data_IF_679196760653
#
_entry.id   IF_679196760653
#
_cell.length_a   1.000
_cell.length_b   1.000
_cell.length_c   1.000
_cell.angle_alpha   90.00
_cell.angle_beta   90.00
_cell.angle_gamma   90.00
#
_symmetry.space_group_name_H-M   'P 1'
#
loop_
_entity.id
_entity.type
_entity.pdbx_description
1 polymer ?
#
# COMPACT_ATOMS: atom_id res chain seq x y z
N UNK A 1 31.31 20.55 -82.47
CA UNK A 1 31.42 22.32 -81.59
C UNK A 1 30.25 22.48 -80.50
N UNK A 2 30.31 22.23 -79.51
CA UNK A 2 29.38 22.82 -78.31
C UNK A 2 28.51 21.46 -77.83
N UNK A 3 29.47 20.37 -77.23
CA UNK A 3 28.38 19.88 -75.71
C UNK A 3 29.27 20.50 -74.71
N UNK A 4 29.05 21.27 -73.48
CA UNK A 4 28.87 21.42 -72.31
C UNK A 4 28.25 22.35 -71.62
N UNK A 5 28.04 21.57 -70.47
CA UNK A 5 26.45 22.29 -69.22
C UNK A 5 25.55 21.85 -69.01
N UNK A 6 25.20 20.73 -68.42
CA UNK A 6 24.37 20.60 -67.48
C UNK A 6 24.50 18.96 -66.39
N UNK A 7 25.40 19.75 -65.68
CA UNK A 7 26.09 18.60 -64.26
C UNK A 7 26.31 19.53 -63.65
N UNK A 8 25.36 20.64 -62.67
CA UNK A 8 25.51 20.95 -61.05
C UNK A 8 24.21 21.64 -60.80
N UNK A 9 23.28 20.78 -60.76
CA UNK A 9 22.20 21.37 -59.85
C UNK A 9 21.48 20.23 -59.51
N UNK A 10 21.99 19.35 -58.37
CA UNK A 10 21.46 18.22 -57.95
C UNK A 10 21.73 17.70 -56.11
N UNK A 11 22.58 18.73 -55.89
CA UNK A 11 23.17 18.35 -54.60
C UNK A 11 23.29 18.87 -53.38
N UNK A 12 22.13 19.55 -53.01
CA UNK A 12 21.89 20.33 -52.23
C UNK A 12 20.27 20.19 -51.58
N UNK A 13 19.81 19.41 -51.57
CA UNK A 13 18.46 19.07 -50.89
C UNK A 13 18.57 18.03 -50.07
N UNK A 14 19.80 17.84 -49.20
CA UNK A 14 19.39 16.09 -48.77
C UNK A 14 20.43 16.42 -47.36
N UNK A 15 19.56 17.62 -46.53
CA UNK A 15 20.84 17.92 -45.39
C UNK A 15 19.94 18.47 -44.45
N UNK A 16 18.27 18.62 -43.83
CA UNK A 16 17.56 18.85 -42.65
C UNK A 16 16.39 18.17 -42.31
N UNK A 17 16.56 16.81 -42.29
CA UNK A 17 15.66 16.02 -41.19
C UNK A 17 15.97 16.25 -40.18
N UNK A 18 16.68 17.41 -39.11
CA UNK A 18 16.45 16.90 -37.95
C UNK A 18 15.74 16.48 -36.95
N UNK A 19 16.06 14.71 -36.58
CA UNK A 19 15.03 14.28 -35.64
C UNK A 19 15.32 15.07 -34.75
N UNK A 20 13.37 16.06 -34.23
CA UNK A 20 13.20 16.35 -33.16
C UNK A 20 12.97 14.69 -32.74
N UNK A 21 14.08 14.25 -31.31
CA UNK A 21 13.59 13.33 -30.71
C UNK A 21 12.56 13.78 -29.62
N UNK A 22 11.48 13.33 -29.66
CA UNK A 22 10.63 14.00 -28.48
C UNK A 22 11.68 14.30 -26.98
N UNK A 23 11.76 15.44 -26.47
CA UNK A 23 12.35 15.45 -25.18
C UNK A 23 11.50 14.20 -24.15
N UNK A 24 12.72 13.60 -23.83
CA UNK A 24 11.72 12.72 -22.87
C UNK A 24 11.85 13.11 -21.65
N UNK A 25 10.71 13.73 -20.97
CA UNK A 25 10.89 14.25 -19.58
C UNK A 25 11.52 13.17 -18.98
N UNK A 26 12.89 13.83 -18.19
CA UNK A 26 13.61 13.70 -17.38
C UNK A 26 12.32 12.78 -15.93
N UNK A 27 12.99 11.54 -15.93
CA UNK A 27 12.36 10.73 -14.91
C UNK A 27 13.18 10.94 -13.57
N UNK A 28 12.18 11.64 -12.92
CA UNK A 28 12.72 11.73 -11.71
C UNK A 28 13.62 10.62 -11.01
N UNK A 29 14.91 10.98 -10.43
CA UNK A 29 15.97 10.02 -9.79
C UNK A 29 15.05 10.10 -8.39
N UNK A 30 14.35 8.54 -8.56
CA UNK A 30 13.99 8.38 -6.94
C UNK A 30 15.27 7.32 -6.55
N UNK A 31 15.59 7.71 -5.31
CA UNK A 31 16.75 6.99 -4.30
C UNK A 31 15.89 5.65 -4.32
N UNK A 32 16.87 5.03 -4.35
CA UNK A 32 16.40 3.37 -4.73
C UNK A 32 16.01 2.78 -5.49
N UNK A 33 15.30 3.39 -6.77
CA UNK A 33 15.24 2.67 -7.94
C UNK A 33 15.50 2.71 -8.95
N UNK A 34 15.61 1.81 -9.61
CA UNK A 34 15.73 1.65 -10.91
C UNK A 34 15.37 2.82 -12.24
N UNK A 35 16.36 3.58 -12.81
CA UNK A 35 15.82 5.17 -13.24
C UNK A 35 14.79 4.67 -14.77
N UNK A 36 15.07 3.34 -14.99
CA UNK A 36 14.43 2.68 -16.36
C UNK A 36 12.83 2.12 -15.79
N UNK A 37 13.24 1.78 -14.66
CA UNK A 37 11.82 1.11 -14.14
C UNK A 37 10.92 1.41 -13.30
N UNK A 38 11.40 3.42 -13.42
CA UNK A 38 10.57 4.02 -12.46
C UNK A 38 8.96 4.19 -12.84
N UNK A 39 7.76 3.99 -12.25
CA UNK A 39 6.68 4.73 -12.85
C UNK A 39 6.27 5.83 -13.72
N UNK A 40 5.54 6.55 -14.38
CA UNK A 40 5.34 7.91 -14.82
C UNK A 40 3.98 8.25 -13.17
N UNK A 41 4.82 9.55 -13.13
CA UNK A 41 3.24 9.86 -11.93
C UNK A 41 2.25 10.12 -12.46
N UNK A 42 1.26 9.31 -11.12
CA UNK A 42 -0.13 9.22 -11.84
C UNK A 42 -0.97 10.60 -12.39
N UNK A 43 -0.48 11.51 -11.76
CA UNK A 43 -1.17 13.21 -12.18
C UNK A 43 -2.56 13.65 -11.39
N UNK A 44 -3.35 14.16 -11.90
CA UNK A 44 -4.52 14.28 -11.16
C UNK A 44 -5.58 13.37 -11.29
N UNK A 45 -6.19 12.93 -10.46
CA UNK A 45 -7.05 11.95 -10.43
C UNK A 45 -8.35 11.72 -9.91
N UNK A 46 -9.79 11.89 -10.55
CA UNK A 46 -11.07 12.19 -10.08
C UNK A 46 -11.34 10.46 -9.73
N UNK A 47 -12.09 10.37 -8.45
CA UNK A 47 -12.17 8.79 -7.85
C UNK A 47 -13.47 8.56 -8.77
N UNK A 48 -13.30 7.45 -8.93
CA UNK A 48 -14.51 6.98 -9.66
C UNK A 48 -15.83 6.20 -8.45
N UNK A 49 -17.03 6.40 -8.48
CA UNK A 49 -17.76 6.39 -7.14
C UNK A 49 -18.80 5.18 -7.83
N UNK A 50 -19.09 4.09 -7.10
CA UNK A 50 -20.67 3.05 -7.34
C UNK A 50 -21.73 4.24 -6.70
N UNK A 51 -22.80 4.84 -7.82
CA UNK A 51 -23.53 5.27 -7.18
C UNK A 51 -24.98 4.08 -6.69
N UNK A 52 -25.37 3.40 -7.50
CA UNK A 52 -25.66 2.46 -6.92
C UNK A 52 -25.28 0.75 -6.37
N UNK A 53 -24.84 0.58 -5.61
CA UNK A 53 -23.68 -0.80 -5.87
C UNK A 53 -24.36 -1.72 -5.67
N UNK A 54 -24.40 -2.97 -6.31
CA UNK A 54 -25.19 -4.50 -6.29
C UNK A 54 -24.57 -5.48 -5.21
N UNK A 55 -25.44 -5.46 -3.97
CA UNK A 55 -24.73 -6.02 -2.73
C UNK A 55 -24.57 -7.41 -3.17
N UNK A 56 -24.99 -8.17 -4.21
CA UNK A 56 -24.67 -9.48 -4.63
C UNK A 56 -23.07 -9.11 -5.27
N UNK A 57 -22.43 -7.80 -5.56
CA UNK A 57 -21.53 -7.99 -6.49
C UNK A 57 -20.22 -7.46 -5.08
N UNK A 58 -20.53 -7.49 -3.96
CA UNK A 58 -19.31 -5.96 -3.49
C UNK A 58 -18.69 -7.25 -2.59
N UNK A 59 -17.44 -7.54 -2.85
CA UNK A 59 -16.65 -8.29 -2.55
C UNK A 59 -15.76 -7.44 -0.73
N UNK A 60 -15.15 -8.47 0.03
CA UNK A 60 -14.89 -7.68 1.00
C UNK A 60 -13.23 -7.73 1.10
N UNK A 61 -12.71 -6.66 1.35
CA UNK A 61 -11.21 -5.67 1.14
C UNK A 61 -10.52 -6.12 2.36
N UNK A 62 -9.44 -7.11 2.48
CA UNK A 62 -8.33 -6.74 3.60
C UNK A 62 -7.18 -6.00 2.79
N UNK A 63 -6.71 -4.85 3.17
CA UNK A 63 -5.16 -4.20 3.09
C UNK A 63 -4.65 -4.86 4.39
N UNK A 64 -3.37 -5.22 4.03
CA UNK A 64 -1.84 -5.88 4.65
C UNK A 64 -1.00 -4.25 5.20
N UNK A 65 -0.96 -3.92 6.87
CA UNK A 65 0.12 -3.07 6.74
C UNK A 65 1.82 -3.74 5.98
N UNK A 66 1.56 -2.57 5.36
CA UNK A 66 2.61 -2.73 4.25
C UNK A 66 4.20 -2.46 4.61
N UNK A 67 5.10 -3.21 3.72
CA UNK A 67 6.59 -3.56 3.68
C UNK A 67 6.94 -2.38 3.59
N UNK A 68 7.61 -1.76 5.00
CA UNK A 68 8.64 -0.47 4.85
C UNK A 68 9.49 -0.29 4.29
N UNK A 69 9.61 -1.15 3.35
CA UNK A 69 10.93 -1.38 2.48
C UNK A 69 12.22 -0.55 2.41
N UNK A 70 12.52 -0.79 4.14
CA UNK A 70 14.14 -0.25 4.58
C UNK A 70 14.48 -1.42 4.67
N UNK A 71 15.81 -0.93 3.78
CA UNK A 71 17.55 -1.62 3.10
C UNK A 71 18.22 -2.34 4.43
N UNK A 72 18.46 -3.02 4.20
CA UNK A 72 19.36 -3.72 5.33
C UNK A 72 20.66 -3.69 5.51
N UNK A 73 20.99 -2.93 4.37
CA UNK A 73 22.04 -2.31 4.73
C UNK A 73 22.14 -0.99 5.12
N UNK A 74 22.27 -0.49 6.13
CA UNK A 74 22.11 0.70 7.35
C UNK A 74 22.47 1.89 6.80
N UNK A 75 24.03 1.81 6.16
CA UNK A 75 25.07 2.85 5.60
C UNK A 75 24.25 3.16 4.11
N UNK A 76 23.29 3.02 4.02
CA UNK A 76 22.38 3.25 2.47
C UNK A 76 21.26 4.14 3.02
N UNK A 77 20.78 4.31 4.46
CA UNK A 77 20.01 4.99 4.77
C UNK A 77 19.84 6.78 4.55
N UNK A 78 20.93 7.01 5.05
CA UNK A 78 21.13 8.89 5.22
C UNK A 78 21.01 9.24 3.79
N UNK A 79 21.63 8.59 2.54
CA UNK A 79 22.13 8.66 1.17
C UNK A 79 20.97 8.90 0.54
N UNK A 80 20.22 7.72 1.28
CA UNK A 80 18.28 7.39 -0.11
C UNK A 80 17.72 8.48 0.66
N UNK A 81 18.04 9.25 1.71
CA UNK A 81 16.66 10.08 2.63
C UNK A 81 15.67 9.07 2.89
N UNK A 82 16.09 7.75 3.46
CA UNK A 82 15.17 7.02 4.41
C UNK A 82 15.30 7.18 6.17
N UNK A 83 14.29 7.27 6.80
CA UNK A 83 14.51 7.44 7.76
C UNK A 83 13.65 5.83 8.43
N UNK A 84 14.15 4.99 8.98
CA UNK A 84 13.32 4.00 9.52
C UNK A 84 12.26 4.01 10.51
N UNK A 85 12.29 4.50 11.03
CA UNK A 85 11.00 4.71 12.24
C UNK A 85 9.92 5.23 11.79
N UNK A 86 9.86 6.71 10.93
CA UNK A 86 8.93 7.02 9.71
C UNK A 86 8.40 6.42 9.09
N UNK A 87 9.62 5.10 8.28
CA UNK A 87 9.04 4.26 6.88
C UNK A 87 8.19 3.08 7.84
N UNK A 88 8.60 2.73 8.89
CA UNK A 88 7.53 1.73 9.91
C UNK A 88 6.57 2.46 10.20
N UNK A 89 6.51 3.78 10.53
CA UNK A 89 4.76 4.67 10.74
C UNK A 89 3.99 4.58 9.60
N UNK A 90 4.78 4.88 7.99
CA UNK A 90 4.20 5.13 7.12
C UNK A 90 3.83 3.75 6.61
N UNK A 91 4.16 2.33 7.01
CA UNK A 91 3.72 1.20 6.38
C UNK A 91 2.46 1.10 7.36
N UNK A 92 1.86 1.62 8.15
CA UNK A 92 0.66 1.16 8.94
C UNK A 92 -0.41 2.38 8.98
N UNK A 93 0.41 3.74 8.20
CA UNK A 93 -0.21 5.02 8.18
C UNK A 93 -0.90 4.47 6.73
N UNK A 94 -0.30 4.37 5.31
CA UNK A 94 -0.63 4.45 4.18
C UNK A 94 -1.60 3.34 3.85
N UNK A 95 -1.51 2.20 4.35
CA UNK A 95 -2.64 1.41 4.13
C UNK A 95 -4.45 1.91 4.41
N UNK A 96 -4.10 3.07 5.69
CA UNK A 96 -5.43 3.72 6.43
C UNK A 96 -6.03 4.96 5.16
N UNK A 97 -5.17 5.08 4.56
CA UNK A 97 -5.50 6.66 3.36
C UNK A 97 -5.99 5.45 2.22
N UNK A 98 -5.59 4.27 1.66
CA UNK A 98 -5.44 3.60 0.78
C UNK A 98 -7.10 3.17 0.68
N UNK A 99 -7.39 2.70 2.09
CA UNK A 99 -8.38 1.99 2.65
C UNK A 99 -9.62 3.39 2.56
N UNK A 100 -9.49 4.44 2.97
CA UNK A 100 -10.72 5.73 3.06
C UNK A 100 -11.03 5.92 1.36
N UNK A 101 -10.02 5.84 0.51
CA UNK A 101 -9.99 5.47 -1.15
C UNK A 101 -11.13 4.81 -1.65
N UNK A 102 -10.92 3.28 -1.28
CA UNK A 102 -11.60 2.39 -1.45
C UNK A 102 -13.53 2.63 -0.76
N UNK A 103 -12.88 2.68 0.62
CA UNK A 103 -14.70 3.28 0.51
C UNK A 103 -15.13 4.00 0.31
N UNK A 104 -14.57 5.13 -0.44
CA UNK A 104 -15.52 6.49 -0.64
C UNK A 104 -15.59 5.83 -2.42
N UNK A 105 -15.04 4.97 -2.67
CA UNK A 105 -15.57 4.55 -4.28
C UNK A 105 -16.87 4.22 -4.04
N UNK A 106 -17.57 3.41 -2.92
CA UNK A 106 -19.08 2.88 -2.31
C UNK A 106 -19.09 1.41 -3.54
N UNK A 107 -17.35 0.77 -3.84
CA UNK A 107 -17.77 -0.20 -4.83
C UNK A 107 -17.51 -1.20 -3.93
N UNK A 108 -17.48 -1.34 -2.80
CA UNK A 108 -16.79 -2.70 -2.21
C UNK A 108 -17.24 -3.18 -0.81
N UNK A 109 -17.46 -4.02 -0.41
CA UNK A 109 -17.93 -4.31 0.97
C UNK A 109 -17.34 -3.83 2.31
N UNK A 110 -17.06 -4.56 2.68
CA UNK A 110 -16.36 -4.30 4.63
C UNK A 110 -14.46 -4.00 3.92
N UNK A 111 -13.81 -2.53 3.66
CA UNK A 111 -12.35 -2.66 3.69
C UNK A 111 -11.96 -2.92 4.51
N UNK A 112 -11.12 -3.08 5.27
CA UNK A 112 -10.20 -3.20 6.41
C UNK A 112 -8.20 -3.67 6.63
N UNK A 113 -8.24 -2.61 7.46
CA UNK A 113 -6.72 -3.04 7.46
C UNK A 113 -6.58 -3.98 8.47
N UNK A 114 -5.35 -4.85 8.04
CA UNK A 114 -5.06 -5.94 8.64
C UNK A 114 -4.02 -5.76 9.12
N UNK A 115 -3.33 -6.32 10.42
CA UNK A 115 -1.97 -6.59 10.67
C UNK A 115 -0.94 -7.43 10.22
N UNK A 116 -1.77 -8.74 9.65
CA UNK A 116 -1.13 -9.41 9.01
C UNK A 116 -1.81 -10.24 7.68
N UNK A 117 -1.03 -11.17 6.97
CA UNK A 117 -2.22 -11.93 5.59
C UNK A 117 -3.15 -12.54 6.21
N UNK A 118 -4.22 -12.44 6.03
CA UNK A 118 -5.21 -13.15 6.03
C UNK A 118 -5.85 -13.47 4.85
N UNK A 119 -5.25 -14.83 4.44
CA UNK A 119 -5.86 -15.76 3.06
C UNK A 119 -6.85 -16.04 2.83
N UNK A 120 -8.01 -16.01 3.82
CA UNK A 120 -9.30 -15.69 3.68
C UNK A 120 -9.92 -14.24 3.61
N UNK A 121 -9.33 -13.27 3.33
CA UNK A 121 -9.96 -12.27 2.52
C UNK A 121 -10.72 -12.64 1.37
N UNK A 122 -11.58 -11.76 0.70
CA UNK A 122 -12.04 -11.82 -0.62
C UNK A 122 -11.18 -11.59 -1.48
N UNK A 123 -10.45 -10.38 -1.27
CA UNK A 123 -9.08 -9.87 -2.13
C UNK A 123 -8.55 -9.40 -0.70
N UNK A 124 -7.48 -9.82 -1.19
CA UNK A 124 -6.41 -8.97 -0.34
C UNK A 124 -5.35 -7.92 -1.00
N UNK A 125 -4.84 -7.12 -0.51
CA UNK A 125 -4.09 -5.89 -1.04
C UNK A 125 -2.46 -5.80 -0.30
N UNK A 126 -1.72 -6.43 -0.49
CA UNK A 126 -0.13 -6.04 0.31
C UNK A 126 0.20 -5.16 -0.37
N UNK A 127 1.27 -4.42 0.21
CA UNK A 127 2.03 -3.30 -0.19
C UNK A 127 3.38 -3.10 0.27
N UNK A 128 4.53 -3.04 -0.83
CA UNK A 128 5.23 -1.96 -0.40
C UNK A 128 5.84 -0.59 -0.26
N UNK A 129 6.73 -0.23 0.59
CA UNK A 129 7.10 1.64 -0.05
C UNK A 129 7.95 1.12 -0.61
N UNK A 130 8.28 1.74 -2.13
CA UNK A 130 9.40 2.14 -2.76
C UNK A 130 10.19 3.09 -2.19
N UNK A 131 9.59 4.20 -2.36
CA UNK A 131 10.10 5.54 -2.06
C UNK A 131 9.12 6.23 -1.45
N UNK A 132 9.80 7.64 -0.23
CA UNK A 132 8.49 7.84 0.31
C UNK A 132 9.44 9.46 1.08
N UNK A 133 9.55 10.88 0.01
CA UNK A 133 9.86 11.73 0.70
C UNK A 133 8.67 12.93 0.64
N UNK A 134 8.80 14.03 0.96
CA UNK A 134 7.78 14.93 0.72
C UNK A 134 7.49 15.43 -0.53
N UNK A 135 8.48 14.86 -1.41
CA UNK A 135 7.82 15.12 -2.76
C UNK A 135 7.66 13.63 -3.71
N UNK A 136 7.79 12.66 -3.44
CA UNK A 136 7.31 11.72 -4.65
C UNK A 136 6.63 10.49 -3.25
N UNK A 137 5.91 9.80 -3.49
CA UNK A 137 5.42 8.47 -3.23
C UNK A 137 5.13 7.51 -3.73
N UNK A 138 6.56 6.36 -3.71
CA UNK A 138 6.30 5.22 -5.07
C UNK A 138 5.84 3.75 -3.68
N UNK A 139 4.50 2.88 -4.38
CA UNK A 139 4.33 2.00 -3.85
C UNK A 139 4.43 0.94 -4.86
N UNK A 140 4.80 -0.11 -4.40
CA UNK A 140 4.20 -1.48 -4.95
C UNK A 140 3.17 -2.13 -4.73
N UNK A 141 2.07 -2.42 -5.17
CA UNK A 141 1.08 -3.24 -4.74
C UNK A 141 1.21 -4.61 -5.38
N UNK A 142 0.30 -5.57 -4.47
CA UNK A 142 0.24 -6.66 -4.85
C UNK A 142 -0.93 -7.22 -4.79
N UNK A 143 -2.25 -7.76 -5.58
CA UNK A 143 -3.47 -8.07 -5.12
C UNK A 143 -4.01 -9.38 -5.63
N UNK A 144 -4.56 -9.90 -4.30
CA UNK A 144 -4.90 -11.38 -4.99
C UNK A 144 -6.01 -11.61 -4.20
N UNK A 145 -6.99 -12.58 -5.11
CA UNK A 145 -8.68 -13.09 -4.57
C UNK A 145 -8.13 -13.84 -3.65
N UNK A 146 -8.87 -14.21 -3.12
CA UNK A 146 -8.87 -16.01 -2.13
C UNK A 146 -8.60 -16.88 -3.18
N UNK A 147 -8.97 -16.60 -4.46
CA UNK A 147 -8.51 -18.23 -5.45
C UNK A 147 -7.04 -18.09 -5.52
N UNK A 148 -6.20 -17.07 -5.09
CA UNK A 148 -4.79 -16.73 -5.41
C UNK A 148 -4.79 -16.24 -6.72
N UNK A 149 -6.09 -15.87 -7.49
CA UNK A 149 -5.83 -15.39 -8.64
C UNK A 149 -4.89 -13.71 -8.50
N UNK A 150 -4.30 -13.60 -9.28
CA UNK A 150 -3.32 -12.54 -9.30
C UNK A 150 -4.76 -11.12 -9.93
N UNK A 151 -4.83 -9.82 -9.41
CA UNK A 151 -5.81 -8.54 -9.86
C UNK A 151 -4.39 -7.61 -10.36
N UNK A 152 -3.53 -7.36 -9.95
CA UNK A 152 -2.45 -5.99 -10.08
C UNK A 152 -1.21 -7.03 -9.64
N UNK A 153 -0.09 -6.59 -10.04
CA UNK A 153 1.21 -6.38 -9.71
C UNK A 153 1.71 -5.38 -10.06
N UNK A 154 1.79 -4.31 -9.53
CA UNK A 154 2.08 -2.97 -10.17
C UNK A 154 3.02 -1.75 -9.15
N UNK A 155 3.87 -1.19 -9.64
CA UNK A 155 4.44 0.02 -9.09
C UNK A 155 3.16 1.41 -9.49
N UNK A 156 2.73 2.15 -8.46
CA UNK A 156 2.50 3.63 -8.36
C UNK A 156 3.52 4.42 -7.82
N UNK A 157 3.60 5.73 -8.73
CA UNK A 157 4.35 6.98 -8.16
C UNK A 157 3.40 7.59 -8.39
N UNK A 158 3.29 8.88 -6.99
CA UNK A 158 2.68 10.27 -7.37
C UNK A 158 3.86 11.58 -6.84
N UNK A 159 3.68 12.41 -7.08
CA UNK A 159 4.29 13.79 -7.43
C UNK A 159 3.24 14.66 -6.49
N UNK A 160 3.74 15.49 -5.24
CA UNK A 160 3.60 16.53 -4.48
C UNK A 160 3.97 17.35 -4.62
N UNK A 161 2.92 18.36 -5.53
CA UNK A 161 2.95 19.67 -6.38
C UNK A 161 3.15 20.83 -4.87
N UNK A 162 3.28 22.03 -5.20
CA UNK A 162 3.24 23.25 -4.55
C UNK A 162 2.07 23.67 -3.92
N UNK A 163 0.98 23.31 -4.63
CA UNK A 163 -0.64 23.22 -4.15
C UNK A 163 -1.00 22.55 -3.10
N UNK A 164 -0.29 21.00 -2.70
CA UNK A 164 -0.33 20.27 -1.73
C UNK A 164 0.43 21.16 -0.49
N UNK A 165 0.69 21.47 -0.47
CA UNK A 165 1.19 21.77 1.28
C UNK A 165 0.95 23.44 1.18
N UNK A 166 0.90 24.10 2.59
CA UNK A 166 0.54 23.21 3.06
C UNK A 166 -0.62 22.46 3.52
N UNK A 167 -0.54 20.69 4.10
CA UNK A 167 -1.56 19.95 3.70
C UNK A 167 -2.73 20.27 4.69
N UNK A 168 -3.98 20.74 3.82
CA UNK A 168 -5.14 21.11 4.56
C UNK A 168 -5.64 19.74 5.53
N UNK A 169 -6.62 20.00 6.81
CA UNK A 169 -6.71 18.73 7.30
C UNK A 169 -7.23 17.63 6.64
N UNK A 170 -7.86 17.40 5.65
CA UNK A 170 -8.38 16.40 4.57
C UNK A 170 -7.81 15.97 3.40
N UNK A 171 -7.00 16.16 3.48
CA UNK A 171 -6.43 16.29 1.88
C UNK A 171 -4.99 15.64 2.04
N UNK A 172 -4.12 14.34 1.78
CA UNK A 172 -3.38 14.09 0.90
C UNK A 172 -2.67 14.44 0.13
N UNK A 173 -1.08 14.54 -0.03
CA UNK A 173 -0.68 15.23 -0.89
C UNK A 173 -0.42 14.56 -1.87
N UNK A 174 -0.69 12.91 -1.64
CA UNK A 174 -0.48 11.62 -2.91
C UNK A 174 -2.42 11.15 -2.94
N UNK A 175 -3.01 12.00 -2.68
CA UNK A 175 -4.65 11.40 -2.67
C UNK A 175 -4.67 10.76 -3.84
N UNK A 176 -3.72 11.05 -4.89
CA UNK A 176 -3.79 10.71 -6.49
C UNK A 176 -3.43 9.64 -6.62
N UNK A 177 -2.88 8.52 -6.09
CA UNK A 177 -2.34 7.89 -6.13
C UNK A 177 -3.31 6.57 -5.76
N UNK A 178 -3.67 7.37 -4.09
CA UNK A 178 -4.79 6.20 -3.75
C UNK A 178 -5.93 6.20 -4.96
N UNK A 179 -6.47 7.17 -5.06
CA UNK A 179 -7.72 7.19 -5.81
C UNK A 179 -6.86 6.46 -7.27
N UNK A 180 -6.02 6.21 -8.17
CA UNK A 180 -5.63 5.77 -9.09
C UNK A 180 -5.97 3.91 -9.11
N UNK A 181 -5.53 3.99 -7.77
CA UNK A 181 -4.86 2.22 -7.36
C UNK A 181 -6.70 2.01 -7.19
N UNK A 182 -7.52 2.62 -6.06
CA UNK A 182 -9.26 2.68 -6.10
C UNK A 182 -9.80 2.23 -7.61
N UNK A 183 -9.11 3.32 -8.35
CA UNK A 183 -10.04 3.23 -9.62
C UNK A 183 -9.87 1.95 -10.42
N UNK A 184 -8.23 1.66 -10.54
CA UNK A 184 -7.68 0.81 -11.31
C UNK A 184 -8.44 -0.82 -10.90
N UNK A 185 -8.84 -0.88 -9.51
CA UNK A 185 -8.92 -2.42 -8.82
C UNK A 185 -10.59 -1.95 -9.15
N UNK A 186 -11.10 -1.12 -9.21
CA UNK A 186 -12.61 -1.02 -9.47
C UNK A 186 -12.75 -1.49 -11.27
N UNK A 187 -11.94 -1.14 -12.12
CA UNK A 187 -12.08 -1.28 -13.30
C UNK A 187 -12.35 -3.08 -12.86
N UNK A 188 -11.03 -3.99 -12.76
CA UNK A 188 -10.87 -5.17 -12.46
C UNK A 188 -12.64 -6.33 -12.16
N UNK A 189 -12.80 -5.12 -11.01
CA UNK A 189 -13.70 -5.75 -10.34
C UNK A 189 -15.09 -5.85 -11.60
N UNK A 190 -15.08 -4.77 -12.09
CA UNK A 190 -16.39 -4.95 -13.46
C UNK A 190 -16.38 -5.63 -14.14
N UNK A 191 -14.95 -6.12 -14.73
CA UNK A 191 -14.78 -7.40 -15.50
C UNK A 191 -15.27 -8.59 -14.70
N UNK A 192 -15.59 -9.10 -13.68
CA UNK A 192 -15.86 -9.91 -13.11
C UNK A 192 -17.67 -10.54 -13.34
N UNK A 193 -17.64 -11.59 -13.49
CA UNK A 193 -18.92 -12.35 -13.89
C UNK A 193 -19.67 -12.45 -12.29
N UNK A 194 -20.76 -12.44 -11.88
CA UNK A 194 -21.54 -12.77 -10.33
C UNK A 194 -20.61 -14.33 -10.10
N UNK A 195 -21.00 -15.30 -11.18
CA UNK A 195 -20.08 -16.63 -10.64
C UNK A 195 -18.58 -16.42 -10.24
N UNK A 196 -18.10 -15.52 -10.83
CA UNK A 196 -16.34 -15.06 -10.70
C UNK A 196 -16.62 -15.29 -9.10
N UNK A 197 -17.74 -13.46 -8.81
CA UNK A 197 -17.89 -13.44 -7.49
C UNK A 197 -18.05 -14.13 -6.42
N UNK A 198 -19.13 -15.08 -6.38
CA UNK A 198 -19.74 -16.08 -5.81
C UNK A 198 -18.62 -17.21 -5.42
N UNK A 199 -17.98 -17.60 -6.55
CA UNK A 199 -16.70 -18.41 -6.52
C UNK A 199 -15.86 -18.17 -5.60
N UNK A 200 -14.73 -16.59 -5.74
CA UNK A 200 -14.31 -16.21 -4.85
C UNK A 200 -15.05 -16.42 -3.31
N UNK A 201 -16.08 -15.66 -2.71
CA UNK A 201 -16.37 -15.41 -1.47
C UNK A 201 -16.73 -17.31 -1.20
N UNK A 202 -16.99 -18.22 -1.79
CA UNK A 202 -16.78 -19.97 -1.55
C UNK A 202 -15.28 -20.20 -1.05
N UNK A 203 -14.47 -19.86 -2.08
CA UNK A 203 -13.15 -20.19 -1.90
C UNK A 203 -12.43 -19.40 -0.34
N UNK A 204 -13.02 -17.81 0.05
CA UNK A 204 -12.28 -17.92 1.29
C UNK A 204 -13.64 -18.23 2.18
N UNK A 205 -14.67 -18.53 2.30
CA UNK A 205 -15.11 -18.92 3.13
C UNK A 205 -14.41 -20.80 3.42
N UNK A 206 -13.92 -21.56 2.45
CA UNK A 206 -13.66 -22.55 2.51
C UNK A 206 -12.15 -22.77 3.29
N UNK A 207 -11.49 -21.76 2.76
CA UNK A 207 -9.94 -21.73 2.74
C UNK A 207 -9.95 -21.31 4.82
N UNK A 208 -10.83 -20.12 4.65
CA UNK A 208 -11.09 -19.74 6.72
C UNK A 208 -11.37 -21.43 7.26
N UNK A 209 -12.54 -22.30 6.68
CA UNK A 209 -13.36 -23.14 7.19
C UNK A 209 -11.66 -24.33 7.45
N UNK A 210 -10.82 -24.68 6.89
CA UNK A 210 -9.54 -25.33 6.55
C UNK A 210 -8.73 -24.74 7.02
N UNK A 211 -8.41 -23.67 7.19
CA UNK A 211 -7.72 -22.93 8.53
C UNK A 211 -8.02 -23.04 10.02
N UNK A 212 -9.59 -23.75 10.37
CA UNK A 212 -9.76 -23.99 11.23
C UNK A 212 -9.31 -25.43 11.92
N UNK A 213 -10.03 -25.90 10.82
CA UNK A 213 -9.75 -27.50 10.57
C UNK A 213 -9.02 -28.30 9.06
N UNK A 214 -8.19 -28.62 9.20
CA UNK A 214 -7.78 -29.40 7.55
C UNK A 214 -8.07 -30.40 7.66
N UNK A 215 -8.78 -31.18 8.46
CA UNK A 215 -9.42 -32.56 8.71
C UNK A 215 -10.34 -32.63 8.15
N UNK A 216 -11.78 -31.66 8.83
CA UNK A 216 -12.50 -31.29 8.40
C UNK A 216 -13.08 -31.18 7.36
N UNK A 217 -12.11 -29.82 6.96
CA UNK A 217 -12.57 -28.89 5.32
C UNK A 217 -11.52 -29.20 4.40
N UNK A 218 -10.26 -29.57 4.59
CA UNK A 218 -8.97 -29.68 3.06
C UNK A 218 -9.68 -30.67 2.23
N UNK A 219 -10.79 -31.30 2.32
CA UNK A 219 -11.31 -31.85 0.99
C UNK A 219 -12.49 -31.61 0.22
N UNK A 220 -12.77 -30.24 0.92
CA UNK A 220 -13.02 -29.14 0.08
C UNK A 220 -12.83 -27.95 -1.10
N UNK A 221 -11.74 -28.13 -0.51
CA UNK A 221 -10.91 -27.26 -1.68
C UNK A 221 -9.83 -28.08 -2.49
N UNK A 222 -9.41 -27.32 -3.96
CA UNK A 222 -8.18 -28.26 -4.51
C UNK A 222 -7.39 -26.89 -4.87
N UNK A 223 -5.91 -27.18 -4.88
CA UNK A 223 -4.84 -26.35 -5.69
C UNK A 223 -4.68 -26.81 -6.75
N UNK A 224 -4.77 -26.15 -7.84
CA UNK A 224 -4.39 -27.14 -9.28
C UNK A 224 -2.44 -26.45 -9.40
N UNK A 225 -2.04 -26.54 -10.76
CA UNK A 225 -0.86 -26.53 -10.57
C UNK A 225 -0.18 -25.25 -11.03
N UNK A 226 -1.21 -24.18 -10.89
CA UNK A 226 -0.93 -23.21 -10.70
C UNK A 226 -0.75 -21.87 -9.84
N UNK A 227 -1.13 -23.34 -8.43
CA UNK A 227 -1.42 -22.53 -6.84
C UNK A 227 -2.69 -22.47 -6.89
N UNK A 228 -3.95 -22.26 -7.89
CA UNK A 228 -4.99 -21.57 -8.07
C UNK A 228 -6.13 -22.47 -7.31
N UNK A 229 -6.54 -21.66 -5.93
CA UNK A 229 -7.85 -22.76 -5.79
C UNK A 229 -9.12 -23.02 -5.75
N UNK A 230 -10.26 -24.18 -5.70
CA UNK A 230 -11.34 -23.57 -6.38
C UNK A 230 -12.07 -24.95 -5.31
N UNK A 231 -13.23 -24.90 -5.01
CA UNK A 231 -14.54 -25.71 -4.25
C UNK A 231 -14.39 -26.60 -4.91
N UNK A 232 -14.07 -27.92 -4.45
CA UNK A 232 -14.45 -29.39 -5.19
C UNK A 232 -16.47 -29.81 -5.09
N UNK A 233 -16.88 -29.03 -3.77
CA UNK A 233 -17.92 -29.42 -3.41
C UNK A 233 -18.20 -28.53 -2.17
N UNK A 234 -19.81 -27.67 -2.33
CA UNK A 234 -20.12 -27.29 -1.11
C UNK A 234 -20.44 -28.46 0.04
N UNK A 235 -20.03 -27.78 1.14
CA UNK A 235 -21.10 -28.01 2.88
C UNK A 235 -22.30 -29.00 1.84
N UNK A 236 -23.01 -29.55 3.17
CA UNK A 236 -24.79 -29.13 3.00
C UNK A 236 -25.41 -27.93 3.26
N UNK A 237 -26.56 -27.88 3.09
CA UNK A 237 -27.12 -26.37 3.05
C UNK A 237 -27.41 -27.08 4.60
N UNK A 238 -27.46 -26.33 5.62
CA UNK A 238 -27.67 -26.10 6.97
C UNK A 238 -26.30 -27.00 8.01
N UNK A 239 -25.31 -27.31 6.92
CA UNK A 239 -24.19 -27.78 8.07
C UNK A 239 -24.23 -27.40 9.52
N UNK A 240 -24.14 -28.02 10.86
CA UNK A 240 -23.96 -27.44 11.89
C UNK A 240 -22.42 -26.89 11.83
N UNK A 241 -21.65 -27.47 11.18
CA UNK A 241 -20.05 -27.60 11.54
C UNK A 241 -19.59 -25.81 10.36
N UNK A 242 -20.99 -25.86 9.22
CA UNK A 242 -20.21 -24.38 8.85
C UNK A 242 -21.03 -23.18 9.37
N UNK A 243 -22.08 -23.57 10.34
CA UNK A 243 -22.62 -22.47 11.57
C UNK A 243 -21.75 -22.37 12.52
N UNK A 244 -21.09 -23.47 12.61
CA UNK A 244 -19.88 -23.15 13.70
C UNK A 244 -18.86 -22.71 13.58
N UNK A 245 -18.13 -22.99 11.86
CA UNK A 245 -17.21 -21.61 11.23
C UNK A 245 -17.65 -20.28 11.20
N UNK A 246 -18.94 -20.49 10.44
CA UNK A 246 -19.06 -18.77 10.90
C UNK A 246 -19.30 -17.94 11.56
N UNK A 247 -20.08 -18.52 12.63
CA UNK A 247 -19.80 -18.02 13.87
C UNK A 247 -18.27 -17.96 14.58
N UNK A 248 -17.38 -18.26 14.44
CA UNK A 248 -15.98 -18.46 14.94
C UNK A 248 -15.17 -17.07 14.23
N UNK A 249 -15.49 -16.91 12.54
CA UNK A 249 -15.27 -15.88 11.77
C UNK A 249 -15.81 -14.31 12.24
N UNK A 250 -16.78 -14.30 12.60
CA UNK A 250 -17.49 -13.01 12.75
C UNK A 250 -17.15 -12.66 14.10
N UNK A 251 -16.46 -13.58 14.82
CA UNK A 251 -15.60 -13.54 16.28
C UNK A 251 -14.42 -12.61 15.60
N UNK A 252 -13.68 -13.55 14.65
CA UNK A 252 -12.23 -12.59 14.57
C UNK A 252 -12.66 -11.29 13.48
N UNK A 253 -13.96 -10.97 12.73
CA UNK A 253 -13.82 -9.93 12.06
C UNK A 253 -14.22 -8.81 13.07
N UNK A 254 -14.80 -9.17 14.38
CA UNK A 254 -15.11 -8.09 15.14
C UNK A 254 -13.66 -7.89 16.06
N UNK A 255 -12.79 -8.60 15.82
CA UNK A 255 -11.60 -8.14 16.31
C UNK A 255 -10.69 -7.24 15.44
N UNK A 256 -10.80 -7.92 14.21
CA UNK A 256 -10.41 -7.07 13.19
C UNK A 256 -10.62 -5.96 13.07
N UNK A 257 -12.04 -5.13 13.21
CA UNK A 257 -12.73 -4.12 13.30
C UNK A 257 -12.25 -3.51 14.20
N UNK A 258 -11.72 -4.02 15.61
CA UNK A 258 -11.16 -3.18 16.88
C UNK A 258 -9.77 -2.56 16.26
N UNK A 259 -9.08 -3.64 15.58
CA UNK A 259 -7.93 -3.40 15.17
C UNK A 259 -7.82 -2.19 13.98
N UNK A 260 -8.85 -2.34 13.06
CA UNK A 260 -8.42 -1.39 11.76
C UNK A 260 -8.87 -0.13 12.54
N UNK A 261 -10.01 0.37 13.68
CA UNK A 261 -10.32 1.32 14.57
C UNK A 261 -8.65 2.50 15.16
N UNK A 262 -8.08 0.94 15.63
CA UNK A 262 -6.91 1.34 16.21
C UNK A 262 -5.83 2.48 14.79
N UNK A 263 -5.63 1.63 13.94
CA UNK A 263 -4.86 1.48 12.97
C UNK A 263 -5.45 3.23 12.58
N UNK A 264 -6.79 3.72 12.34
CA UNK A 264 -7.58 4.77 11.91
C UNK A 264 -7.02 5.67 12.98
N UNK A 265 -6.93 5.29 14.48
CA UNK A 265 -7.01 6.26 15.24
C UNK A 265 -5.29 6.75 15.34
N UNK A 266 -3.91 5.95 15.30
CA UNK A 266 -2.91 6.51 14.81
C UNK A 266 -2.65 7.27 13.81
N UNK A 267 -3.50 7.21 12.65
CA UNK A 267 -3.42 7.68 11.60
C UNK A 267 -4.00 9.15 12.12
N UNK A 268 -5.20 9.30 12.33
CA UNK A 268 -5.97 10.88 13.15
C UNK A 268 -4.70 11.88 13.78
N UNK A 269 -3.89 10.73 14.94
CA UNK A 269 -2.83 11.26 16.25
C UNK A 269 -1.64 11.82 15.33
N UNK A 270 -1.20 10.99 14.28
CA UNK A 270 0.27 11.05 13.43
C UNK A 270 -0.04 12.52 12.48
N UNK A 271 -1.10 12.07 12.19
CA UNK A 271 -1.19 12.93 10.56
C UNK A 271 -0.63 14.64 10.56
N UNK A 272 -1.14 15.53 11.58
CA UNK A 272 -0.57 16.88 12.13
C UNK A 272 0.92 16.55 12.05
N UNK A 273 1.52 15.99 12.64
CA UNK A 273 3.09 15.86 12.79
C UNK A 273 4.07 15.43 11.53
N UNK A 274 2.90 14.48 11.28
CA UNK A 274 3.55 13.39 9.65
C UNK A 274 3.64 14.99 8.30
N UNK A 275 2.38 15.02 8.25
CA UNK A 275 2.27 16.30 7.23
C UNK A 275 3.12 17.67 7.38
N UNK A 276 3.55 17.61 8.49
CA UNK A 276 4.91 18.83 8.85
C UNK A 276 5.91 18.44 8.36
N UNK A 277 5.78 17.38 9.03
CA UNK A 277 7.42 16.71 8.34
C UNK A 277 7.27 16.62 7.04
N UNK A 278 6.71 15.95 6.43
CA UNK A 278 7.10 15.81 4.78
C UNK A 278 6.65 17.05 3.62
N UNK A 279 6.18 17.84 4.38
CA UNK A 279 6.40 19.53 3.89
C UNK A 279 8.13 20.31 4.29
N UNK A 280 8.89 19.82 5.12
CA UNK A 280 9.96 20.00 5.49
C UNK A 280 10.89 19.25 4.66
N UNK A 281 10.72 17.74 4.46
CA UNK A 281 11.12 16.91 3.97
C UNK A 281 11.33 17.33 2.02
N UNK A 282 10.08 17.37 1.47
CA UNK A 282 9.72 18.62 0.35
C UNK A 282 10.37 19.57 0.55
N UNK A 283 11.23 20.44 1.16
CA UNK A 283 11.37 21.99 0.70
C UNK A 283 13.41 21.52 0.95
N UNK A 284 13.39 20.51 1.21
CA UNK A 284 14.69 20.24 1.46
C UNK A 284 15.24 19.61 0.32
N UNK A 285 14.30 18.54 -0.02
CA UNK A 285 14.40 17.96 -1.93
C UNK A 285 14.78 18.98 -2.88
N UNK A 286 13.79 20.01 -2.68
CA UNK A 286 13.88 21.11 -3.57
C UNK A 286 14.73 21.60 -3.90
N UNK A 287 15.34 21.98 -2.27
CA UNK A 287 16.66 22.75 -2.10
C UNK A 287 17.98 22.16 -2.38
N UNK A 288 17.79 21.22 -2.45
CA UNK A 288 19.02 20.08 -2.57
C UNK A 288 19.05 19.78 -4.31
N UNK A 289 17.84 19.57 -4.91
CA UNK A 289 18.23 19.99 -6.29
C UNK A 289 18.35 20.92 -6.80
N UNK A 290 18.04 22.38 -6.71
CA UNK A 290 18.25 23.40 -7.12
C UNK A 290 19.55 23.45 -6.78
N UNK A 291 20.37 23.11 -5.55
CA UNK A 291 21.72 23.58 -5.33
C UNK A 291 22.77 22.63 -5.91
N UNK A 292 22.12 21.22 -6.80
CA UNK A 292 22.84 20.80 -7.48
C UNK A 292 22.94 21.25 -8.47
N UNK A 293 21.41 21.44 -9.33
CA UNK A 293 21.54 22.30 -10.47
C UNK A 293 22.54 23.37 -10.45
N UNK A 294 22.40 24.44 -9.72
CA UNK A 294 23.44 25.46 -9.45
C UNK A 294 24.95 25.51 -9.23
N UNK A 295 25.12 24.44 -8.94
CA UNK A 295 26.75 24.18 -8.53
C UNK A 295 27.40 22.78 -9.74
N UNK A 296 26.17 22.58 -10.52
CA UNK A 296 26.92 22.17 -11.93
C UNK A 296 26.80 23.32 -13.15
N UNK A 297 26.04 24.42 -12.80
CA UNK A 297 26.35 25.10 -13.63
C UNK A 297 27.38 26.57 -13.00
N UNK A 298 28.12 26.20 -11.66
CA UNK A 298 28.62 27.09 -11.24
C UNK A 298 30.52 26.64 -11.21
N UNK A 299 30.37 25.40 -12.19
CA UNK A 299 31.52 25.21 -12.25
C UNK A 299 32.46 26.34 -13.54
N UNK A 300 31.38 27.37 -14.17
CA UNK A 300 31.78 28.40 -14.59
C UNK A 300 32.32 29.48 -14.23
N UNK A 301 31.56 30.35 -12.76
CA UNK A 301 31.55 31.04 -11.72
C UNK A 301 31.72 31.37 -10.35
N UNK A 302 32.93 31.69 -9.62
CA UNK A 302 33.06 31.77 -8.28
C UNK A 302 32.34 31.94 -7.37
N UNK A 303 33.03 31.71 -6.41
CA UNK A 303 32.43 31.17 -4.79
C UNK A 303 32.16 32.45 -4.69
N UNK A 304 31.11 33.27 -4.40
CA UNK A 304 30.39 33.75 -3.26
C UNK A 304 28.51 33.67 -2.93
N UNK A 305 28.12 32.78 -2.16
CA UNK A 305 26.93 32.85 -1.77
C UNK A 305 26.88 31.31 -0.77
N UNK A 306 27.93 30.51 -0.45
CA UNK A 306 28.13 29.61 0.42
C UNK A 306 27.41 29.65 2.08
N UNK A 307 27.91 31.07 2.37
CA UNK A 307 27.36 31.02 4.19
C UNK A 307 25.72 31.18 4.05
N UNK A 308 25.23 31.79 3.57
CA UNK A 308 23.81 31.93 3.80
C UNK A 308 23.15 30.80 3.30
N UNK A 309 23.77 30.20 2.42
CA UNK A 309 22.94 28.84 1.80
C UNK A 309 23.23 27.28 2.87
N UNK A 310 24.57 27.85 3.31
CA UNK A 310 24.79 26.48 4.81
C UNK A 310 24.06 26.76 5.85
N UNK A 311 23.93 28.02 6.88
CA UNK A 311 22.92 28.51 7.14
C UNK A 311 21.52 28.17 7.19
N UNK A 312 20.77 28.45 5.62
CA UNK A 312 19.61 28.02 5.63
C UNK A 312 19.68 26.30 5.15
N UNK A 313 20.36 25.31 4.52
CA UNK A 313 20.77 23.86 5.16
C UNK A 313 20.80 23.66 6.33
N UNK A 314 21.29 24.38 8.07
CA UNK A 314 21.68 23.99 8.90
C UNK A 314 20.22 23.79 9.31
N UNK A 315 19.30 25.76 9.21
CA UNK A 315 18.29 25.32 9.98
C UNK A 315 17.23 24.44 9.34
N UNK A 316 17.06 24.15 8.72
CA UNK A 316 16.23 23.69 7.83
C UNK A 316 16.25 21.73 8.00
N UNK A 317 17.94 21.60 8.03
CA UNK A 317 18.18 20.26 9.09
C UNK A 317 17.74 20.33 10.23
N UNK A 318 17.35 21.34 11.06
CA UNK A 318 17.70 21.23 12.69
C UNK A 318 15.58 20.85 12.90
N UNK A 319 15.35 21.56 11.83
CA UNK A 319 13.48 21.27 11.94
C UNK A 319 13.04 19.92 11.37
N UNK A 320 13.58 19.06 10.45
CA UNK A 320 13.62 18.38 10.21
C UNK A 320 14.13 16.77 11.48
N UNK A 321 15.23 17.31 11.93
CA UNK A 321 15.39 16.71 13.00
C UNK A 321 14.56 16.47 14.25
N UNK A 322 14.13 17.73 14.30
CA UNK A 322 13.09 17.95 15.63
C UNK A 322 11.78 17.20 15.18
N UNK A 323 11.13 17.01 13.98
CA UNK A 323 9.86 16.75 13.42
C UNK A 323 10.16 15.08 13.27
N UNK A 324 11.16 14.95 13.33
CA UNK A 324 11.81 13.06 12.66
C UNK A 324 11.73 12.76 14.48
N UNK A 325 12.09 13.41 15.50
CA UNK A 325 12.46 13.05 16.94
C UNK A 325 10.76 12.72 17.62
N UNK A 326 9.66 13.38 17.14
CA UNK A 326 8.64 13.62 17.58
C UNK A 326 7.59 12.33 17.17
N UNK A 327 8.25 12.63 15.98
CA UNK A 327 7.48 11.11 14.98
C UNK A 327 8.72 9.36 15.24
N UNK A 328 9.24 9.63 15.80
CA UNK A 328 9.42 8.19 16.49
C UNK A 328 9.63 7.80 17.43
N UNK A 329 8.89 9.24 18.53
CA UNK A 329 8.66 9.00 19.80
C UNK A 329 7.17 8.34 19.99
N UNK A 330 6.64 9.06 18.47
CA UNK A 330 4.54 8.02 18.70
C UNK A 330 4.92 6.99 17.64
N UNK A 331 6.02 7.41 17.05
CA UNK A 331 5.77 5.49 16.72
C UNK A 331 6.10 4.47 17.36
N UNK A 332 7.12 4.96 18.44
CA UNK A 332 7.57 3.90 19.38
C UNK A 332 6.63 3.97 20.04
N UNK A 333 5.62 4.91 20.90
CA UNK A 333 5.01 4.87 21.45
C UNK A 333 3.51 4.06 21.00
N UNK A 334 3.28 3.93 20.16
CA UNK A 334 2.07 3.26 19.69
C UNK A 334 2.64 1.68 19.16
N UNK A 335 3.64 1.44 19.07
CA UNK A 335 4.23 -0.31 19.06
C UNK A 335 4.59 -0.46 20.14
N UNK A 336 4.68 0.11 21.22
CA UNK A 336 4.86 -0.14 22.47
C UNK A 336 3.83 -0.05 23.56
N UNK A 337 2.50 0.59 23.17
CA UNK A 337 1.94 1.24 24.38
C UNK A 337 0.48 0.68 23.51
N UNK A 338 0.45 -0.36 22.80
CA UNK A 338 -0.71 -0.80 21.80
C UNK A 338 -1.69 -1.22 22.97
N UNK A 339 -2.92 -0.71 23.39
CA UNK A 339 -3.33 -0.96 24.39
C UNK A 339 -4.24 -2.71 24.74
N UNK A 340 -4.03 -3.16 25.24
CA UNK A 340 -4.63 -4.73 24.80
C UNK A 340 -6.10 -5.04 24.98
N UNK A 341 -6.50 -5.72 23.99
CA UNK A 341 -7.66 -5.70 23.23
C UNK A 341 -8.22 -6.96 24.64
N UNK A 342 -9.75 -6.87 24.54
CA UNK A 342 -10.17 -7.15 25.31
C UNK A 342 -11.33 -8.10 24.52
N UNK A 343 -11.46 -9.46 24.19
CA UNK A 343 -12.55 -10.24 23.36
C UNK A 343 -12.93 -10.80 24.45
N UNK A 344 -14.47 -11.44 23.72
CA UNK A 344 -15.40 -12.41 24.40
C UNK A 344 -15.86 -13.48 23.65
N UNK A 345 -15.55 -15.19 23.86
CA UNK A 345 -15.77 -15.84 23.01
C UNK A 345 -16.14 -17.14 23.54
N UNK A 346 -17.06 -17.40 23.12
CA UNK A 346 -17.97 -19.21 24.06
C UNK A 346 -17.88 -18.44 25.68
N UNK A 347 -18.63 -17.48 26.31
CA UNK A 347 -18.36 -17.20 27.56
C UNK A 347 -17.49 -16.78 28.14
N UNK A 348 -16.62 -17.01 27.53
CA UNK A 348 -14.93 -16.36 28.14
C UNK A 348 -14.42 -15.57 27.80
N UNK A 349 -13.70 -14.51 28.52
CA UNK A 349 -13.10 -13.19 28.25
C UNK A 349 -11.79 -13.23 28.45
N UNK A 350 -10.83 -12.76 27.22
CA UNK A 350 -9.29 -12.89 26.79
C UNK A 350 -8.74 -11.85 26.81
N UNK A 351 -7.97 -11.40 27.01
CA UNK A 351 -7.14 -10.45 27.20
C UNK A 351 -5.54 -10.26 26.67
N UNK A 352 -6.11 -10.28 25.69
CA UNK A 352 -4.81 -9.88 24.35
C UNK A 352 -3.72 -8.79 24.64
N UNK A 353 -1.99 -8.91 24.48
CA UNK A 353 -1.19 -8.05 24.97
C UNK A 353 0.06 -8.44 23.70
N UNK A 354 0.66 -7.08 23.74
CA UNK A 354 1.72 -7.03 22.61
C UNK A 354 1.59 -5.78 21.45
N UNK A 355 2.02 -6.26 20.14
CA UNK A 355 1.74 -5.45 19.04
C UNK A 355 0.42 -6.13 18.24
N UNK A 356 -0.18 -5.27 17.63
CA UNK A 356 -1.31 -5.62 17.01
C UNK A 356 -1.27 -6.88 16.50
N UNK A 357 0.00 -6.89 15.17
CA UNK A 357 0.69 -8.61 14.65
C UNK A 357 -0.09 -9.51 15.72
N UNK A 358 1.09 -9.44 17.22
CA UNK A 358 1.25 -10.94 17.97
C UNK A 358 -0.35 -10.83 18.43
N UNK A 359 -1.35 -9.45 18.88
CA UNK A 359 -2.36 -9.95 19.44
C UNK A 359 -3.43 -10.91 18.48
N UNK A 360 -3.37 -10.32 16.71
CA UNK A 360 -4.14 -11.00 16.12
C UNK A 360 -3.66 -12.45 16.14
N UNK A 361 -2.83 -12.94 16.26
CA UNK A 361 -2.10 -14.34 16.17
C UNK A 361 -2.35 -15.26 17.14
N UNK A 362 -2.55 -14.60 18.33
CA UNK A 362 -2.91 -15.27 19.96
C UNK A 362 -4.25 -15.06 19.03
N UNK A 363 -5.18 -14.28 18.75
CA UNK A 363 -6.51 -14.24 18.62
C UNK A 363 -6.72 -15.50 17.79
N UNK A 364 -6.23 -15.59 16.52
CA UNK A 364 -6.69 -16.89 15.65
C UNK A 364 -6.71 -17.98 16.34
N UNK A 365 -5.22 -18.28 17.41
CA UNK A 365 -5.06 -19.34 17.98
C UNK A 365 -5.74 -19.83 18.89
N UNK A 366 -6.82 -18.83 19.53
CA UNK A 366 -7.53 -19.12 20.73
C UNK A 366 -9.31 -19.33 20.12
N UNK A 367 -9.16 -18.78 18.50
CA UNK A 367 -10.64 -19.26 18.03
C UNK A 367 -10.30 -20.58 17.03
N UNK A 368 -9.07 -21.01 16.70
CA UNK A 368 -8.93 -22.55 16.27
C UNK A 368 -9.36 -23.31 17.47
N UNK A 369 -8.45 -23.09 18.63
CA UNK A 369 -8.53 -23.68 20.17
C UNK A 369 -10.69 -24.08 20.13
N UNK A 370 -11.14 -23.04 20.38
CA UNK A 370 -12.62 -23.07 20.39
C UNK A 370 -13.15 -23.77 19.62
N UNK A 371 -12.93 -23.62 18.33
CA UNK A 371 -13.52 -24.45 17.33
C UNK A 371 -12.88 -26.29 17.67
N UNK A 372 -11.76 -26.55 17.97
CA UNK A 372 -11.70 -27.87 18.19
C UNK A 372 -12.32 -28.29 19.16
N UNK A 373 -12.30 -27.55 20.24
CA UNK A 373 -13.10 -27.68 21.66
C UNK A 373 -14.89 -27.99 21.40
N UNK A 374 -15.29 -27.42 20.81
CA UNK A 374 -16.91 -27.42 20.30
C UNK A 374 -16.51 -28.43 18.94
N UNK A 375 -16.50 -29.00 18.45
CA UNK A 375 -16.12 -29.93 17.47
C UNK A 375 -15.43 -31.37 18.17
N UNK A 376 -15.06 -31.31 19.00
CA UNK A 376 -13.76 -32.85 19.02
C UNK A 376 -13.00 -32.93 17.99
N UNK A 377 -12.96 -32.28 17.51
CA UNK A 377 -11.42 -32.17 16.69
C UNK A 377 -10.14 -31.72 16.55
N UNK A 378 -8.82 -32.56 16.19
CA UNK A 378 -7.98 -31.93 16.89
C UNK A 378 -7.68 -30.46 16.32
N UNK A 379 -7.19 -29.52 16.75
CA UNK A 379 -6.57 -28.52 17.18
C UNK A 379 -5.51 -28.91 16.25
N UNK A 380 -5.49 -28.16 15.01
CA UNK A 380 -4.28 -28.22 14.21
C UNK A 380 -3.19 -27.34 14.38
N UNK A 381 -1.83 -27.85 15.02
CA UNK A 381 -0.75 -27.45 15.06
C UNK A 381 -0.52 -26.29 14.04
N UNK A 382 -0.72 -25.03 14.22
CA UNK A 382 0.62 -23.64 13.35
C UNK A 382 1.50 -24.54 12.67
N UNK A 383 1.68 -24.84 11.58
CA UNK A 383 2.72 -25.16 10.77
C UNK A 383 4.08 -24.14 10.67
#
# INVERSE_FOLDING_TARGET
MYHGVALARCLLAAALLILLAPARAQQPQLAGLDPEAAPTPVGDVTLMVESAPQQGRLLDVGLVVFDPGIPADESTHSRQGIFPEIRKAEAQYIPVLLRNALQNANAWGVVRVLPDEQHSAELLVTGRILHSDGRYLALQLHVTDAGGRLWLDRAYLDEAGDGDYPVGSLQDPYADLYRRVANDLLDLRRELTERQIQSIRQVALMRYATSLSQEAFGGYLQQDAAGLYSVTRLPAEGDPMMARVERIRNQEYLFVDTVDEQYVELYEQMAPTYNLWRQYDRERAVFQEDYEQRAQGRERYGQRGSFVAMEQTYNMYKQIKIQQQDLDEMALGFNNEVAPTVMEASGRVFRLSGTLEAQYNEWRDILRRIFALETGLPADSAG
#
